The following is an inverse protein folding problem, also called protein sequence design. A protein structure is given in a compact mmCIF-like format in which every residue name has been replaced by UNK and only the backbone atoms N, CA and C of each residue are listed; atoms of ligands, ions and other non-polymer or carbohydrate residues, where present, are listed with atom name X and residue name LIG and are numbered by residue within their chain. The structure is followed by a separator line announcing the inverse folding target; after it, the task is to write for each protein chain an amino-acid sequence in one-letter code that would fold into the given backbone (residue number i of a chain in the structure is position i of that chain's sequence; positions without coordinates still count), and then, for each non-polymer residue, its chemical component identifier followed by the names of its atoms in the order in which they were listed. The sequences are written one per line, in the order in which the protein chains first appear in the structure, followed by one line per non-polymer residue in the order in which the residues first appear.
data_IF_667089077510
#
_entry.id   IF_667089077510
#
_cell.length_a   1.000
_cell.length_b   1.000
_cell.length_c   1.000
_cell.angle_alpha   90.00
_cell.angle_beta   90.00
_cell.angle_gamma   90.00
#
_symmetry.space_group_name_H-M   'P 1'
#
loop_
_entity.id
_entity.type
_entity.pdbx_description
1 polymer ?
#
# COMPACT_ATOMS: atom_id res chain seq x y z
N UNK A 1 -22.33 22.45 24.49
CA UNK A 1 -22.12 21.32 23.35
C UNK A 1 -22.94 20.25 23.98
N UNK A 2 -24.14 19.85 23.60
CA UNK A 2 -24.94 18.28 23.87
C UNK A 2 -24.79 17.13 24.32
N UNK A 3 -24.93 16.56 24.72
CA UNK A 3 -24.59 14.91 24.86
C UNK A 3 -24.50 14.16 23.70
N UNK A 4 -25.69 14.80 22.99
CA UNK A 4 -26.60 14.20 21.94
C UNK A 4 -25.57 14.53 20.39
N UNK A 5 -24.41 15.51 20.50
CA UNK A 5 -23.64 16.27 19.57
C UNK A 5 -22.21 15.41 20.07
N UNK A 6 -21.80 15.02 21.02
CA UNK A 6 -20.75 14.26 20.96
C UNK A 6 -20.95 12.76 20.96
N UNK A 7 -21.99 12.44 20.74
CA UNK A 7 -22.68 10.89 20.90
C UNK A 7 -22.60 11.43 18.70
N UNK A 8 -23.09 11.90 18.35
CA UNK A 8 -23.10 11.62 16.97
C UNK A 8 -21.54 11.97 16.59
N UNK A 9 -20.62 13.28 16.85
CA UNK A 9 -19.58 13.14 16.53
C UNK A 9 -18.55 11.74 16.76
N UNK A 10 -18.71 11.18 17.65
CA UNK A 10 -18.18 9.93 17.97
C UNK A 10 -18.07 8.78 17.26
N UNK A 11 -19.56 8.30 16.87
CA UNK A 11 -19.72 7.58 15.69
C UNK A 11 -19.48 7.70 14.35
N UNK A 12 -19.20 9.21 14.12
CA UNK A 12 -18.60 9.79 12.64
C UNK A 12 -17.07 9.78 12.72
N UNK A 13 -16.50 9.63 13.90
CA UNK A 13 -15.50 9.21 14.24
C UNK A 13 -14.81 7.70 13.85
N UNK A 14 -15.75 6.71 14.66
CA UNK A 14 -15.67 5.33 14.42
C UNK A 14 -15.87 4.82 13.55
N UNK A 15 -16.62 5.31 12.30
CA UNK A 15 -16.93 4.61 11.11
C UNK A 15 -15.45 5.24 10.16
N UNK A 16 -15.50 6.11 10.75
CA UNK A 16 -13.87 7.05 9.54
C UNK A 16 -13.37 6.28 9.59
N UNK A 17 -12.60 5.72 11.17
CA UNK A 17 -11.58 5.08 11.50
C UNK A 17 -11.12 4.03 11.28
N UNK A 18 -12.30 3.22 11.30
CA UNK A 18 -12.72 1.80 10.59
C UNK A 18 -12.55 1.47 9.31
N UNK A 19 -13.18 2.50 8.59
CA UNK A 19 -13.17 2.02 7.10
C UNK A 19 -11.34 2.30 6.29
N UNK A 20 -10.69 3.41 7.18
CA UNK A 20 -9.10 3.54 7.17
C UNK A 20 -8.59 2.32 7.45
N UNK A 21 -8.68 1.70 8.56
CA UNK A 21 -8.22 0.57 9.66
C UNK A 21 -8.31 -0.64 8.53
N UNK A 22 -9.23 -1.22 8.18
CA UNK A 22 -9.98 -2.12 7.16
C UNK A 22 -8.80 -2.16 5.97
N UNK A 23 -8.55 -1.11 5.37
CA UNK A 23 -8.11 -1.42 3.97
C UNK A 23 -6.55 -1.40 4.83
N UNK A 24 -6.04 -0.88 5.44
CA UNK A 24 -4.88 -0.53 5.98
C UNK A 24 -3.74 -1.56 7.05
N UNK A 25 -4.80 -2.57 7.58
CA UNK A 25 -4.29 -3.39 8.61
C UNK A 25 -3.28 -4.35 8.24
N UNK A 26 -3.89 -5.23 7.34
CA UNK A 26 -2.80 -6.26 6.46
C UNK A 26 -1.64 -5.60 5.93
N UNK A 27 -1.19 -4.06 5.57
CA UNK A 27 -0.09 -3.99 5.28
C UNK A 27 0.81 -3.34 5.94
N UNK A 28 0.23 -2.60 7.34
CA UNK A 28 0.92 -2.13 8.54
C UNK A 28 1.14 -3.33 8.97
N UNK A 29 0.73 -4.60 9.37
CA UNK A 29 0.94 -5.91 9.88
C UNK A 29 2.20 -6.55 9.29
N UNK A 30 2.42 -6.19 7.66
CA UNK A 30 3.39 -6.70 7.06
C UNK A 30 4.35 -6.24 7.26
N UNK A 31 4.54 -4.53 7.39
CA UNK A 31 5.71 -4.13 7.85
C UNK A 31 6.07 -4.34 8.96
N UNK A 32 5.37 -4.94 10.24
CA UNK A 32 5.73 -4.67 11.50
C UNK A 32 6.63 -6.39 11.33
N UNK A 33 5.72 -7.57 10.78
CA UNK A 33 6.61 -8.88 10.48
C UNK A 33 8.21 -8.92 9.47
N UNK A 34 8.07 -7.54 8.57
CA UNK A 34 9.70 -7.24 8.08
C UNK A 34 10.43 -6.97 9.14
N UNK A 35 10.25 -6.49 10.20
CA UNK A 35 11.29 -5.63 11.18
C UNK A 35 11.03 -6.69 12.64
N UNK A 36 10.46 -7.49 12.75
CA UNK A 36 10.07 -8.32 13.74
C UNK A 36 10.17 -9.99 13.56
N UNK A 37 10.63 -10.51 13.36
CA UNK A 37 10.71 -12.09 12.75
C UNK A 37 9.94 -12.75 13.95
N UNK A 38 9.87 -12.37 14.94
CA UNK A 38 8.98 -13.32 15.82
C UNK A 38 7.64 -12.74 15.55
N UNK A 39 6.98 -13.90 15.64
CA UNK A 39 5.36 -13.21 14.81
C UNK A 39 4.42 -13.33 16.46
N UNK A 40 4.47 -13.75 17.14
CA UNK A 40 4.24 -13.41 18.88
C UNK A 40 4.27 -11.84 18.93
N UNK A 41 5.88 -11.45 18.89
CA UNK A 41 6.27 -9.50 19.06
C UNK A 41 5.43 -8.77 18.23
N UNK A 42 5.50 -9.79 16.96
CA UNK A 42 4.87 -8.95 15.68
C UNK A 42 3.50 -8.68 16.52
N UNK A 43 2.42 -9.43 16.36
CA UNK A 43 1.32 -9.56 16.58
C UNK A 43 0.67 -8.15 18.00
N UNK A 44 1.74 -8.77 19.00
CA UNK A 44 1.70 -7.65 20.24
C UNK A 44 1.73 -5.76 19.80
N UNK A 45 3.10 -6.13 19.03
CA UNK A 45 3.57 -4.40 18.56
C UNK A 45 2.18 -4.44 17.54
N UNK A 46 1.62 -5.20 16.69
CA UNK A 46 0.59 -4.56 15.67
C UNK A 46 -0.72 -4.44 17.17
N UNK A 47 -0.90 -5.19 17.74
CA UNK A 47 -1.89 -4.74 18.58
C UNK A 47 -1.30 -3.39 19.25
N UNK A 48 -0.55 -2.83 20.00
CA UNK A 48 -0.37 -1.41 20.62
C UNK A 48 0.09 -0.44 19.27
N UNK A 49 -0.05 -0.53 18.09
CA UNK A 49 0.31 -0.04 16.71
C UNK A 49 -1.34 0.78 16.64
N UNK A 50 -2.17 -0.23 16.47
CA UNK A 50 -3.83 -0.49 16.41
C UNK A 50 -4.21 0.36 17.38
N UNK A 51 -4.26 0.20 18.57
CA UNK A 51 -4.21 0.96 20.13
C UNK A 51 -4.17 2.52 19.85
N UNK A 52 -2.75 2.25 19.35
CA UNK A 52 -2.18 3.87 19.41
C UNK A 52 -2.41 4.72 18.56
N UNK A 53 -3.26 4.36 17.22
CA UNK A 53 -3.64 4.63 16.08
C UNK A 53 -4.86 5.28 16.29
N UNK A 54 -6.06 4.46 16.92
CA UNK A 54 -7.10 5.12 17.82
C UNK A 54 -6.94 5.97 18.20
N UNK A 55 -6.21 6.03 19.72
CA UNK A 55 -6.22 7.02 20.36
C UNK A 55 -5.94 8.26 19.65
N UNK A 56 -5.11 8.29 19.02
CA UNK A 56 -4.18 9.25 18.11
C UNK A 56 -4.88 9.95 17.04
N UNK A 57 -6.08 9.25 16.49
CA UNK A 57 -6.90 9.24 15.39
C UNK A 57 -7.23 10.86 14.99
N UNK A 58 -7.25 11.99 16.03
CA UNK A 58 -7.40 13.37 15.64
C UNK A 58 -5.91 13.70 15.02
N UNK A 59 -4.73 13.13 15.37
CA UNK A 59 -3.60 13.72 14.34
C UNK A 59 -2.90 13.39 13.01
N UNK A 60 -4.36 12.53 12.80
CA UNK A 60 -4.37 12.22 11.12
C UNK A 60 -4.47 13.10 10.40
N UNK A 61 -3.71 13.33 9.16
CA UNK A 61 -4.41 14.59 8.37
C UNK A 61 -5.21 13.58 7.33
N UNK A 62 -6.42 14.10 7.22
CA UNK A 62 -6.97 13.31 5.94
C UNK A 62 -6.51 14.08 4.45
N UNK A 63 -6.74 13.29 3.70
CA UNK A 63 -5.85 13.26 2.42
C UNK A 63 -4.05 12.98 2.35
N UNK A 64 -3.82 12.30 3.16
CA UNK A 64 -2.47 11.25 3.38
C UNK A 64 -2.76 10.01 3.45
N UNK A 65 -1.65 9.84 3.55
CA UNK A 65 -1.43 7.95 3.67
C UNK A 65 -1.80 7.52 5.18
N UNK A 66 -3.02 6.43 5.62
CA UNK A 66 -3.13 6.08 6.86
C UNK A 66 -2.11 4.64 6.67
N UNK A 67 -2.11 4.26 6.01
CA UNK A 67 -0.79 3.08 6.24
C UNK A 67 0.50 4.19 6.42
N UNK A 68 0.81 4.71 5.83
CA UNK A 68 2.17 4.86 6.58
C UNK A 68 2.30 6.16 7.60
N UNK A 69 1.11 6.34 7.88
CA UNK A 69 0.84 7.23 9.05
C UNK A 69 1.10 6.19 10.34
N UNK A 70 0.50 4.66 10.11
CA UNK A 70 0.41 3.52 10.96
C UNK A 70 1.56 3.11 11.13
N UNK A 71 2.32 2.73 9.95
CA UNK A 71 3.69 2.28 9.64
C UNK A 71 4.67 3.13 10.28
N UNK A 72 4.54 4.51 10.65
CA UNK A 72 5.19 5.48 11.43
C UNK A 72 5.52 5.24 12.70
N UNK A 73 4.28 5.10 13.58
CA UNK A 73 4.18 4.95 15.01
C UNK A 73 4.22 3.32 15.01
N UNK A 74 4.48 2.21 14.10
CA UNK A 74 4.30 1.15 14.67
C UNK A 74 6.51 1.02 14.62
N UNK A 75 6.93 2.04 13.53
CA UNK A 75 8.18 2.09 13.80
C UNK A 75 8.64 2.59 15.12
N UNK A 76 8.40 3.46 16.04
CA UNK A 76 8.64 4.25 17.52
C UNK A 76 8.21 2.88 18.13
N UNK A 77 7.05 1.87 17.94
CA UNK A 77 6.76 1.09 19.04
C UNK A 77 8.14 -0.02 18.68
N UNK A 78 8.41 -0.55 17.43
CA UNK A 78 9.18 -1.51 17.07
C UNK A 78 10.76 -1.62 18.08
N UNK A 79 10.79 0.11 17.77
CA UNK A 79 12.22 0.70 18.76
C UNK A 79 12.30 0.44 20.19
N UNK A 80 11.26 0.67 20.51
CA UNK A 80 10.79 0.45 22.00
C UNK A 80 10.62 -0.92 22.63
N UNK A 81 10.39 -1.84 21.62
CA UNK A 81 10.13 -3.16 22.13
C UNK A 81 12.14 -3.41 21.96
N UNK A 82 12.44 -3.18 21.29
CA UNK A 82 13.83 -3.22 21.10
C UNK A 82 14.74 -3.11 21.81
N UNK A 83 14.67 -1.70 22.53
CA UNK A 83 15.20 -1.25 23.71
C UNK A 83 15.11 -2.17 24.95
N UNK A 84 13.91 -2.68 25.54
CA UNK A 84 13.11 -3.69 25.81
C UNK A 84 14.40 -4.83 25.97
N UNK A 85 13.87 -5.82 24.42
CA UNK A 85 14.38 -6.84 24.25
C UNK A 85 15.95 -7.06 24.06
N UNK A 86 17.14 -6.45 24.41
CA UNK A 86 18.09 -6.33 23.99
C UNK A 86 18.77 -7.37 24.13
N UNK A 87 18.60 -8.38 25.11
CA UNK A 87 18.82 -9.71 25.02
C UNK A 87 19.00 -10.67 23.57
N UNK A 88 18.06 -10.17 22.07
CA UNK A 88 17.76 -10.98 21.03
C UNK A 88 18.76 -10.57 19.81
N UNK A 89 19.56 -11.32 19.32
CA UNK A 89 20.24 -11.29 18.77
C UNK A 89 19.58 -10.27 17.31
N UNK A 90 19.93 -9.49 16.94
CA UNK A 90 19.77 -8.33 16.02
C UNK A 90 19.85 -8.33 14.30
N UNK A 91 18.93 -9.18 13.86
CA UNK A 91 18.52 -9.44 12.79
C UNK A 91 19.32 -7.90 11.98
N UNK A 92 18.96 -6.76 12.09
CA UNK A 92 19.22 -5.73 11.20
C UNK A 92 19.69 -4.66 12.41
N UNK A 93 20.51 -3.93 11.60
CA UNK A 93 21.12 -2.38 12.63
C UNK A 93 19.99 -1.44 12.64
N UNK A 94 20.18 -0.43 13.60
CA UNK A 94 19.24 0.48 13.66
C UNK A 94 18.96 0.99 12.55
N UNK A 95 20.14 1.30 11.72
CA UNK A 95 20.61 2.30 10.72
C UNK A 95 19.57 1.29 9.64
N UNK A 96 20.04 -0.01 9.11
CA UNK A 96 19.09 -0.68 8.37
C UNK A 96 17.29 -0.56 8.74
N UNK A 97 17.16 -0.41 10.18
CA UNK A 97 15.60 -0.57 10.31
C UNK A 97 15.12 1.22 9.77
N UNK A 98 16.00 2.15 10.14
CA UNK A 98 15.72 3.23 9.87
C UNK A 98 15.38 3.62 8.25
N UNK A 99 16.57 3.18 7.63
CA UNK A 99 16.72 3.03 5.81
C UNK A 99 14.95 2.52 5.50
N UNK A 100 14.97 1.22 6.37
CA UNK A 100 13.75 -0.31 5.62
C UNK A 100 11.80 1.11 5.63
N UNK A 101 12.18 1.88 6.94
CA UNK A 101 11.19 2.20 7.31
C UNK A 101 11.16 3.62 6.67
N UNK A 102 11.84 4.24 6.22
CA UNK A 102 11.69 5.69 4.89
C UNK A 102 11.16 4.49 3.69
N UNK A 103 12.00 4.10 3.34
CA UNK A 103 11.90 3.63 2.04
C UNK A 103 10.30 3.15 1.76
N UNK A 104 9.79 2.66 3.02
CA UNK A 104 8.52 2.09 2.79
C UNK A 104 7.00 2.92 2.76
N UNK A 105 8.22 3.73 3.73
CA UNK A 105 6.69 4.73 4.17
C UNK A 105 6.85 5.58 3.01
N UNK A 106 8.19 5.84 2.10
CA UNK A 106 8.07 6.73 0.80
C UNK A 106 7.17 5.96 -0.12
N UNK A 107 7.17 4.69 -0.23
CA UNK A 107 6.48 3.94 -1.30
C UNK A 107 4.88 3.89 -1.11
N UNK A 108 4.26 3.90 0.35
CA UNK A 108 3.39 4.33 0.85
C UNK A 108 2.29 5.42 0.11
N UNK A 109 3.24 6.35 0.18
CA UNK A 109 2.89 7.69 0.08
C UNK A 109 2.96 8.07 -1.52
N UNK A 110 3.63 7.43 -2.42
CA UNK A 110 3.76 7.12 -3.58
C UNK A 110 2.50 6.34 -4.16
N UNK A 111 2.15 5.41 -3.60
CA UNK A 111 0.92 4.05 -4.11
C UNK A 111 -0.10 4.78 -4.46
N UNK A 112 -1.01 6.16 -4.06
CA UNK A 112 -2.36 6.26 -4.03
C UNK A 112 -1.70 7.12 -5.81
N UNK A 113 -0.87 7.86 -6.13
CA UNK A 113 -0.54 8.87 -6.69
C UNK A 113 -0.20 7.78 -8.16
N UNK A 114 0.53 6.46 -7.89
CA UNK A 114 0.88 5.76 -8.51
C UNK A 114 -0.19 5.02 -9.86
N UNK A 115 -0.88 4.80 -8.64
CA UNK A 115 -2.53 4.20 -8.90
C UNK A 115 -3.59 4.94 -10.20
N UNK A 116 -3.33 6.72 -9.48
CA UNK A 116 -4.21 7.34 -10.49
C UNK A 116 -3.57 7.39 -11.70
N UNK A 117 -2.17 8.24 -11.71
CA UNK A 117 -1.46 7.89 -12.75
C UNK A 117 -1.68 6.52 -14.12
N UNK A 118 -1.44 5.52 -13.50
CA UNK A 118 -2.32 4.13 -14.23
C UNK A 118 -3.11 4.10 -14.71
N UNK A 119 -4.37 4.44 -13.97
CA UNK A 119 -5.76 4.68 -14.45
C UNK A 119 -5.47 5.69 -15.61
N UNK A 120 -4.99 7.04 -15.51
CA UNK A 120 -4.83 7.85 -17.07
C UNK A 120 -4.24 7.21 -17.84
N UNK A 121 -3.39 6.34 -17.57
CA UNK A 121 -2.37 5.91 -18.56
C UNK A 121 -3.08 4.93 -19.33
N UNK A 122 -3.94 3.70 -18.44
CA UNK A 122 -4.93 2.69 -19.46
C UNK A 122 -6.01 3.37 -20.38
N UNK A 123 -6.06 4.82 -19.83
CA UNK A 123 -7.39 5.14 -20.69
C UNK A 123 -6.83 5.97 -22.17
N UNK A 124 -5.67 6.25 -22.03
CA UNK A 124 -4.73 5.91 -23.40
C UNK A 124 -4.48 4.59 -24.14
N UNK A 125 -4.74 3.44 -23.76
CA UNK A 125 -4.55 2.54 -24.82
C UNK A 125 -5.38 2.22 -25.76
N UNK A 126 -5.27 1.29 -26.67
CA UNK A 126 -6.15 1.33 -27.69
C UNK A 126 -7.26 0.31 -27.31
N UNK A 127 -8.32 0.11 -27.50
CA UNK A 127 -9.55 -0.53 -26.92
C UNK A 127 -9.16 -2.10 -27.14
N UNK A 128 -8.56 -2.43 -28.20
CA UNK A 128 -7.73 -4.03 -28.28
C UNK A 128 -6.59 -4.66 -27.07
N UNK A 129 -5.70 -3.18 -26.91
CA UNK A 129 -4.92 -2.92 -25.72
C UNK A 129 -5.36 -3.06 -23.94
N UNK A 130 -6.37 -2.20 -24.19
CA UNK A 130 -7.28 -2.50 -22.58
C UNK A 130 -7.99 -4.26 -22.43
N UNK A 131 -8.38 -4.35 -23.66
CA UNK A 131 -9.50 -5.55 -23.77
C UNK A 131 -8.01 -6.49 -23.34
N UNK A 132 -6.80 -6.75 -23.83
CA UNK A 132 -6.12 -7.69 -23.93
C UNK A 132 -5.12 -7.43 -22.10
N UNK A 133 -5.18 -6.47 -21.37
CA UNK A 133 -4.81 -6.10 -19.84
C UNK A 133 -5.94 -6.56 -19.01
N UNK A 134 -7.13 -6.09 -19.74
CA UNK A 134 -8.58 -6.97 -18.47
C UNK A 134 -8.57 -8.33 -18.83
N UNK A 135 -8.26 -8.88 -20.12
CA UNK A 135 -8.35 -10.55 -19.37
C UNK A 135 -7.35 -11.13 -19.27
N UNK A 136 -5.96 -10.33 -18.91
CA UNK A 136 -4.86 -11.19 -18.45
C UNK A 136 -4.98 -10.70 -17.02
N UNK A 137 -5.47 -9.56 -16.39
CA UNK A 137 -5.30 -8.93 -14.84
C UNK A 137 -6.48 -9.07 -14.12
N UNK A 138 -7.83 -8.50 -14.77
CA UNK A 138 -8.68 -8.60 -14.07
C UNK A 138 -9.48 -10.09 -14.19
N UNK A 139 -9.50 -10.54 -15.31
CA UNK A 139 -9.67 -12.00 -15.68
C UNK A 139 -8.85 -13.36 -15.42
N UNK A 140 -7.71 -12.68 -14.73
CA UNK A 140 -6.89 -13.75 -14.85
C UNK A 140 -6.42 -14.35 -16.00
N UNK A 141 -6.66 -14.55 -16.73
CA UNK A 141 -6.74 -15.35 -17.86
C UNK A 141 -5.37 -15.88 -18.31
N UNK A 142 -4.83 -17.38 -18.38
CA UNK A 142 -3.40 -17.25 -18.69
C UNK A 142 -3.39 -16.96 -20.38
N UNK A 143 -2.12 -16.15 -20.84
CA UNK A 143 -1.80 -16.35 -21.92
C UNK A 143 -2.43 -17.30 -23.40
N UNK A 144 -2.27 -18.76 -23.03
CA UNK A 144 -2.50 -19.80 -23.49
C UNK A 144 -4.04 -19.59 -23.99
N UNK A 145 -4.83 -19.31 -23.19
CA UNK A 145 -6.00 -18.80 -23.77
C UNK A 145 -6.81 -17.86 -24.18
N UNK A 146 -6.32 -16.46 -24.13
CA UNK A 146 -6.13 -15.57 -24.99
C UNK A 146 -5.37 -15.84 -26.32
N UNK A 147 -4.58 -16.26 -26.88
CA UNK A 147 -3.93 -16.65 -27.60
C UNK A 147 -5.10 -17.39 -28.54
N UNK A 148 -5.30 -18.65 -27.83
CA UNK A 148 -6.40 -19.48 -28.37
C UNK A 148 -8.00 -18.41 -28.66
N UNK A 149 -7.93 -17.51 -27.75
CA UNK A 149 -9.70 -16.91 -28.11
C UNK A 149 -9.14 -15.79 -29.29
N UNK A 150 -8.26 -15.71 -29.69
CA UNK A 150 -7.76 -14.35 -30.10
C UNK A 150 -7.43 -15.28 -31.90
N UNK A 151 -7.10 -16.18 -31.72
CA UNK A 151 -6.54 -17.05 -32.66
C UNK A 151 -4.94 -16.52 -33.59
N UNK A 152 -4.32 -16.53 -32.32
CA UNK A 152 -2.76 -15.64 -31.95
C UNK A 152 -2.36 -16.58 -31.96
N UNK A 153 -0.53 -16.50 -31.38
CA UNK A 153 0.59 -17.15 -31.16
C UNK A 153 0.71 -16.52 -29.86
N UNK A 154 1.00 -17.34 -28.74
CA UNK A 154 1.41 -17.44 -27.28
C UNK A 154 2.53 -16.22 -27.79
N UNK A 155 3.68 -16.28 -28.30
CA UNK A 155 4.53 -15.56 -28.54
C UNK A 155 3.92 -14.15 -28.90
N UNK A 156 3.22 -13.59 -30.02
CA UNK A 156 2.40 -12.61 -30.58
C UNK A 156 1.74 -11.56 -29.26
N UNK A 157 0.80 -12.81 -28.42
CA UNK A 157 0.02 -11.77 -27.18
C UNK A 157 1.41 -11.24 -26.10
N UNK A 158 2.57 -12.35 -25.52
CA UNK A 158 4.03 -11.75 -24.85
C UNK A 158 4.32 -10.56 -25.23
N UNK A 159 4.58 -10.24 -26.51
CA UNK A 159 4.95 -9.33 -27.36
C UNK A 159 4.10 -7.97 -26.92
N UNK A 160 2.80 -8.34 -27.33
CA UNK A 160 1.81 -7.20 -27.24
C UNK A 160 1.91 -6.85 -25.62
N UNK A 161 1.82 -7.89 -24.83
CA UNK A 161 2.07 -7.34 -23.32
C UNK A 161 3.62 -6.39 -22.88
N UNK A 162 4.02 -7.19 -23.37
CA UNK A 162 5.31 -6.53 -23.33
C UNK A 162 5.97 -5.03 -23.80
N UNK A 163 5.04 -4.58 -24.75
CA UNK A 163 4.53 -3.49 -25.67
C UNK A 163 3.72 -2.47 -24.64
N UNK A 164 2.46 -3.15 -24.15
CA UNK A 164 1.28 -2.27 -23.38
C UNK A 164 2.41 -2.12 -22.09
N UNK A 165 2.85 -2.77 -21.43
CA UNK A 165 3.78 -2.55 -20.10
C UNK A 165 5.04 -1.41 -20.36
N UNK A 166 5.62 -1.82 -21.46
CA UNK A 166 6.87 -0.27 -21.74
C UNK A 166 5.88 1.07 -21.94
N UNK A 167 4.86 1.07 -22.67
CA UNK A 167 4.15 2.22 -22.31
C UNK A 167 3.47 3.12 -21.64
N UNK A 168 3.06 1.74 -20.40
CA UNK A 168 2.28 2.47 -19.67
C UNK A 168 3.59 2.71 -18.16
N UNK A 169 4.64 2.05 -18.48
CA UNK A 169 5.83 2.11 -17.37
C UNK A 169 5.98 3.67 -17.74
N UNK A 170 6.37 4.24 -18.68
CA UNK A 170 6.73 5.70 -19.53
C UNK A 170 5.71 6.33 -19.13
N UNK A 171 4.60 6.51 -19.63
CA UNK A 171 3.53 7.14 -19.70
C UNK A 171 2.87 7.56 -17.88
N UNK A 172 3.43 6.54 -17.27
CA UNK A 172 3.46 6.56 -15.35
C UNK A 172 4.60 8.01 -15.16
N UNK A 173 5.53 7.30 -15.54
CA UNK A 173 6.39 8.33 -15.39
C UNK A 173 6.50 9.58 -15.59
N UNK A 174 6.03 9.64 -16.66
CA UNK A 174 5.99 11.19 -16.87
C UNK A 174 4.84 11.82 -16.64
N UNK A 175 3.57 11.16 -16.26
CA UNK A 175 2.83 11.62 -15.48
C UNK A 175 3.38 12.14 -13.96
N UNK A 176 3.72 11.30 -13.32
CA UNK A 176 4.45 11.98 -11.76
C UNK A 176 5.38 12.88 -12.14
N UNK A 177 6.52 13.14 -13.03
CA UNK A 177 7.56 14.20 -13.25
C UNK A 177 6.41 15.39 -13.69
N UNK A 178 5.46 15.62 -14.08
CA UNK A 178 4.26 16.30 -14.49
C UNK A 178 3.41 17.35 -13.41
N UNK A 179 3.60 16.38 -12.22
CA UNK A 179 2.57 17.19 -11.62
C UNK A 179 3.57 17.80 -10.20
N UNK A 180 5.24 18.29 -10.70
CA UNK A 180 5.89 18.75 -9.91
C UNK A 180 6.36 19.99 -10.30
N UNK A 181 5.50 20.53 -11.08
CA UNK A 181 5.61 22.13 -11.53
C UNK A 181 4.31 23.02 -11.78
#
# INVERSE_FOLDING_TARGET
MTAEQNEKKNYCKEDTFFRYYAQSQSEIYTYILTMVPNSTDAEDIFQETSSTMWRKFEEFKPGTSFTAWGCKIAYFLILEHRRKTARTPLRYSSETLRLLSETYTQHQIEKPRRAEALKTCIRRLSEKERLLINLRYQRALPVKQIAQQWGKSNELVYKNLAKIHCFLFECIQRNLLSEHF
#
